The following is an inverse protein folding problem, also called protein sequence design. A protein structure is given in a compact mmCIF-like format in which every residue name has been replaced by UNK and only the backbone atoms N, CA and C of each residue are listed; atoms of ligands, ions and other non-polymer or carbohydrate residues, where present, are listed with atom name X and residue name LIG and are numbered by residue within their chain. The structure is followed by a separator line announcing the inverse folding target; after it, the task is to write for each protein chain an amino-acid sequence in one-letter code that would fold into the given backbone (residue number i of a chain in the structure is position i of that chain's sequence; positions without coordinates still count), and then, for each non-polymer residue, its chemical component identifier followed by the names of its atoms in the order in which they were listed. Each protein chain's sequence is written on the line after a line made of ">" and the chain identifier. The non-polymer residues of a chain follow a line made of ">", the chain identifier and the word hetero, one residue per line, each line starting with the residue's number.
data_IF_384437455031
#
_entry.id   IF_384437455031
#
_cell.length_a   1.000
_cell.length_b   1.000
_cell.length_c   1.000
_cell.angle_alpha   90.00
_cell.angle_beta   90.00
_cell.angle_gamma   90.00
#
_symmetry.space_group_name_H-M   'P 1'
#
loop_
_entity.id
_entity.type
_entity.pdbx_description
1 polymer ?
#
# COMPACT_ATOMS: atom_id res chain seq x y z
N UNK A 1 -20.08 -25.22 16.27
CA UNK A 1 -20.38 -24.52 15.69
C UNK A 1 -19.06 -23.49 15.09
N UNK A 2 -18.99 -23.50 13.50
CA UNK A 2 -17.76 -22.93 13.56
C UNK A 2 -17.48 -21.96 13.27
N UNK A 3 -16.77 -21.73 14.25
CA UNK A 3 -16.12 -20.16 14.34
C UNK A 3 -15.48 -19.69 13.37
N UNK A 4 -15.85 -18.80 12.53
CA UNK A 4 -15.10 -18.53 11.50
C UNK A 4 -14.13 -18.32 11.04
N UNK A 5 -12.96 -19.05 10.12
CA UNK A 5 -11.43 -18.65 9.95
C UNK A 5 -11.34 -17.27 9.27
N UNK A 6 -13.06 -16.66 9.04
CA UNK A 6 -13.01 -15.17 8.63
C UNK A 6 -12.41 -13.91 9.46
N UNK A 7 -12.72 -14.51 11.07
CA UNK A 7 -12.36 -13.40 11.89
C UNK A 7 -11.11 -13.72 12.11
N UNK A 8 -10.21 -14.39 11.36
CA UNK A 8 -8.79 -14.60 12.24
C UNK A 8 -8.10 -13.64 11.10
N UNK A 9 -8.62 -14.21 9.73
CA UNK A 9 -8.35 -13.55 8.25
C UNK A 9 -8.37 -12.24 8.60
N UNK A 10 -9.24 -11.55 8.72
CA UNK A 10 -9.86 -10.37 8.50
C UNK A 10 -8.62 -9.72 9.75
N UNK A 11 -8.57 -9.96 10.73
CA UNK A 11 -7.92 -9.45 11.81
C UNK A 11 -6.55 -9.36 11.30
N UNK A 12 -5.89 -10.30 10.70
CA UNK A 12 -4.83 -10.36 10.49
C UNK A 12 -4.30 -9.51 9.23
N UNK A 13 -5.29 -9.09 8.66
CA UNK A 13 -5.29 -8.47 7.15
C UNK A 13 -4.93 -7.00 7.67
N UNK A 14 -6.14 -6.67 8.60
CA UNK A 14 -5.79 -5.25 9.14
C UNK A 14 -4.97 -4.87 10.02
N UNK A 15 -4.57 -5.61 10.64
CA UNK A 15 -3.59 -5.34 11.33
C UNK A 15 -1.96 -5.53 10.25
N UNK A 16 -2.22 -6.28 9.61
CA UNK A 16 -0.91 -5.94 8.56
C UNK A 16 -1.14 -4.34 7.62
N UNK A 17 -2.18 -4.08 7.13
CA UNK A 17 -2.52 -3.14 6.93
C UNK A 17 -2.80 -1.80 7.58
N UNK A 18 -2.68 -2.16 9.08
CA UNK A 18 -2.76 -0.97 10.14
C UNK A 18 -1.61 -0.02 10.15
N UNK A 19 -0.32 -1.62 10.09
CA UNK A 19 0.85 -1.39 10.38
C UNK A 19 1.79 -0.61 9.10
N UNK A 20 1.28 -1.14 8.26
CA UNK A 20 1.92 -0.55 6.59
C UNK A 20 1.30 0.86 6.50
N UNK A 21 0.04 1.33 6.83
CA UNK A 21 -0.39 3.03 7.22
C UNK A 21 0.59 3.06 7.68
N UNK A 22 1.02 3.21 9.33
CA UNK A 22 1.76 3.87 10.05
C UNK A 22 3.18 4.23 9.52
N UNK A 23 3.90 2.50 9.39
CA UNK A 23 4.95 3.10 8.31
C UNK A 23 5.08 3.96 7.23
N UNK A 24 3.93 4.35 6.33
CA UNK A 24 4.29 4.93 5.37
C UNK A 24 3.74 6.59 5.87
N UNK A 25 3.34 6.88 6.31
CA UNK A 25 2.99 7.70 7.18
C UNK A 25 4.15 8.67 8.33
N UNK A 26 4.99 7.60 8.73
CA UNK A 26 6.02 7.96 9.51
C UNK A 26 7.85 7.79 8.82
N UNK A 27 7.64 7.06 7.49
CA UNK A 27 8.66 6.62 6.75
C UNK A 27 9.11 5.58 8.08
N UNK A 28 9.02 4.82 8.81
CA UNK A 28 9.22 4.23 9.98
C UNK A 28 9.18 2.64 9.85
N UNK A 29 9.90 1.82 9.32
CA UNK A 29 9.78 0.24 9.06
C UNK A 29 9.83 -0.56 10.52
N UNK A 30 10.98 0.15 11.34
CA UNK A 30 11.15 -0.32 13.01
C UNK A 30 9.19 -0.26 13.71
N UNK A 31 8.98 0.78 13.40
CA UNK A 31 7.69 1.39 13.91
C UNK A 31 6.29 0.55 13.67
N UNK A 32 6.49 0.32 12.30
CA UNK A 32 5.39 -0.63 11.52
C UNK A 32 5.63 -1.42 12.15
N UNK A 33 6.85 -2.33 12.35
CA UNK A 33 6.86 -4.11 12.86
C UNK A 33 6.63 -4.00 14.35
N UNK A 34 6.52 -2.83 15.07
CA UNK A 34 6.38 -2.90 16.71
C UNK A 34 4.54 -2.72 17.06
N UNK A 35 4.57 -1.69 15.63
CA UNK A 35 2.80 -1.77 15.63
C UNK A 35 2.19 -3.08 15.77
N UNK A 36 2.60 -3.74 14.34
CA UNK A 36 1.67 -4.99 14.40
C UNK A 36 1.74 -5.84 15.14
N UNK A 37 3.45 -6.08 15.78
CA UNK A 37 3.21 -6.71 17.00
C UNK A 37 2.58 -6.59 17.95
N UNK A 38 2.50 -5.62 18.64
CA UNK A 38 1.33 -4.87 19.70
C UNK A 38 -0.13 -5.19 19.35
N UNK A 39 -0.72 -4.70 17.82
CA UNK A 39 -2.21 -5.22 17.51
C UNK A 39 -1.98 -6.65 17.57
N UNK A 40 -1.23 -7.67 17.23
CA UNK A 40 -1.53 -8.76 17.16
C UNK A 40 -1.32 -9.41 18.50
N UNK A 41 -0.77 -8.85 19.57
CA UNK A 41 -0.87 -9.13 21.19
C UNK A 41 -1.73 -8.82 21.67
N UNK A 42 -2.33 -7.80 21.87
CA UNK A 42 -3.81 -7.48 22.21
C UNK A 42 -4.71 -8.10 21.83
N UNK A 43 -4.79 -8.65 20.69
CA UNK A 43 -5.89 -9.76 20.03
C UNK A 43 -5.48 -11.00 20.49
N UNK A 44 -4.56 -11.53 20.95
CA UNK A 44 -3.95 -12.82 21.45
C UNK A 44 -5.08 -12.54 22.63
N UNK A 45 -4.70 -12.20 23.63
CA UNK A 45 -5.17 -11.80 24.73
C UNK A 45 -6.49 -12.26 24.91
N UNK A 46 -7.47 -11.89 23.70
CA UNK A 46 -8.86 -12.58 23.66
C UNK A 46 -9.07 -13.16 22.62
N UNK A 47 -8.19 -13.75 22.60
CA UNK A 47 -8.37 -14.96 21.51
C UNK A 47 -7.21 -16.30 21.53
N UNK A 48 -7.40 -17.41 22.15
CA UNK A 48 -6.78 -18.34 22.64
C UNK A 48 -6.88 -19.40 21.69
N UNK A 49 -7.43 -19.59 20.79
CA UNK A 49 -6.78 -20.29 19.08
C UNK A 49 -5.95 -19.52 18.21
N UNK A 50 -5.91 -18.22 18.71
CA UNK A 50 -4.76 -17.40 17.57
C UNK A 50 -3.33 -17.72 18.52
N UNK A 51 -3.07 -17.81 19.68
CA UNK A 51 -1.92 -18.44 19.98
C UNK A 51 -1.08 -19.41 19.55
N UNK A 52 -1.87 -20.42 19.64
CA UNK A 52 -1.10 -21.45 18.61
C UNK A 52 -0.82 -21.35 17.14
N UNK A 53 -1.49 -20.80 16.90
CA UNK A 53 -1.44 -20.56 15.27
C UNK A 53 -0.19 -19.61 14.86
N UNK A 54 0.41 -18.23 15.70
CA UNK A 54 1.02 -17.69 15.98
C UNK A 54 2.64 -18.03 16.28
N UNK A 55 3.01 -19.08 16.92
CA UNK A 55 4.10 -20.05 17.71
C UNK A 55 4.39 -20.95 16.02
N UNK A 56 3.67 -21.20 15.48
CA UNK A 56 3.93 -22.07 14.15
C UNK A 56 4.03 -21.06 12.65
N UNK A 57 4.11 -20.22 13.05
CA UNK A 57 4.13 -19.60 11.29
C UNK A 57 5.12 -18.26 11.18
N UNK A 58 5.62 -18.03 12.41
CA UNK A 58 7.21 -17.17 12.47
C UNK A 58 6.91 -15.69 12.47
N UNK A 59 7.91 -14.87 11.98
CA UNK A 59 8.03 -13.61 12.41
C UNK A 59 7.58 -12.70 11.06
N UNK A 60 6.70 -11.53 10.86
CA UNK A 60 6.31 -11.12 9.85
C UNK A 60 7.71 -10.36 8.82
N UNK A 61 7.17 -11.12 7.99
CA UNK A 61 8.05 -9.94 7.06
C UNK A 61 7.99 -9.18 6.50
N UNK A 62 8.04 -7.90 7.01
CA UNK A 62 8.02 -6.93 6.26
C UNK A 62 9.14 -6.11 5.68
N UNK A 63 8.91 -5.65 4.23
CA UNK A 63 9.73 -5.40 3.03
C UNK A 63 9.05 -4.16 2.56
N UNK A 64 10.29 -3.21 3.05
CA UNK A 64 9.33 -1.81 2.93
C UNK A 64 10.46 -1.41 2.24
N UNK A 65 9.95 -0.57 0.69
CA UNK A 65 10.65 -0.19 -0.79
C UNK A 65 10.21 1.02 -0.70
N UNK A 66 10.49 2.26 0.15
CA UNK A 66 11.01 3.25 0.31
C UNK A 66 9.46 4.15 -0.39
N UNK A 67 8.77 4.90 0.12
CA UNK A 67 7.97 6.03 0.13
C UNK A 67 8.88 7.13 -0.14
N UNK A 68 8.38 7.91 -1.44
CA UNK A 68 9.13 8.40 -2.36
C UNK A 68 10.53 8.55 -2.92
N UNK A 69 9.84 7.58 -3.75
CA UNK A 69 11.30 7.70 -5.44
C UNK A 69 10.48 8.14 -6.09
N UNK A 70 11.41 8.97 -7.17
CA UNK A 70 11.63 9.74 -8.35
C UNK A 70 10.81 8.30 -9.56
N UNK A 71 9.69 7.82 -9.76
CA UNK A 71 9.51 6.93 -10.95
C UNK A 71 9.74 7.93 -12.01
N UNK A 72 10.99 7.13 -12.49
CA UNK A 72 11.32 7.14 -13.99
C UNK A 72 10.21 5.98 -14.80
N UNK A 73 10.06 6.58 -16.00
CA UNK A 73 9.54 5.40 -16.92
C UNK A 73 9.61 3.58 -16.74
N UNK A 74 8.43 3.24 -16.53
CA UNK A 74 8.73 1.63 -15.54
C UNK A 74 9.07 1.23 -14.45
N UNK A 75 9.82 2.50 -13.79
CA UNK A 75 9.93 2.27 -12.35
C UNK A 75 8.53 2.25 -11.37
N UNK A 76 9.31 1.41 -10.17
CA UNK A 76 7.70 0.86 -9.54
C UNK A 76 8.29 1.38 -7.90
N UNK A 77 7.01 1.59 -7.16
CA UNK A 77 7.38 2.02 -5.60
C UNK A 77 6.59 0.67 -4.94
N UNK A 78 7.11 0.00 -4.32
CA UNK A 78 6.16 -1.38 -3.43
C UNK A 78 5.91 -1.01 -1.53
N UNK A 79 4.91 -1.30 -1.45
CA UNK A 79 4.58 -1.34 -0.34
C UNK A 79 4.19 -3.41 0.42
N UNK A 80 5.33 -3.62 1.37
CA UNK A 80 4.38 -4.93 1.66
C UNK A 80 4.90 -5.35 2.74
N UNK A 81 3.74 -6.29 3.08
CA UNK A 81 3.45 -6.72 4.97
C UNK A 81 3.05 -8.22 4.58
N UNK A 82 3.44 -9.40 5.10
CA UNK A 82 3.55 -10.23 5.05
C UNK A 82 2.96 -11.28 5.99
N UNK A 83 2.69 -12.36 6.42
CA UNK A 83 2.72 -12.87 7.73
C UNK A 83 1.51 -14.30 6.97
N UNK A 84 2.67 -15.49 6.58
CA UNK A 84 1.75 -16.52 5.44
C UNK A 84 -0.07 -17.29 6.50
N UNK A 85 -0.13 -17.73 5.64
CA UNK A 85 -0.96 -17.06 4.35
C UNK A 85 -1.13 -16.01 4.17
N UNK A 86 -1.41 -15.13 5.07
CA UNK A 86 -1.86 -13.72 4.89
C UNK A 86 -1.11 -12.88 4.27
N UNK A 87 -0.43 -11.69 3.52
CA UNK A 87 -0.31 -10.79 2.79
C UNK A 87 -1.09 -9.53 1.81
N UNK A 88 -0.51 -8.85 2.12
CA UNK A 88 -0.58 -7.23 1.71
C UNK A 88 0.77 -6.67 1.11
N UNK A 89 0.00 -6.29 -0.15
CA UNK A 89 1.26 -6.01 -1.17
C UNK A 89 0.29 -4.95 -1.65
N UNK A 90 1.16 -3.75 -2.38
CA UNK A 90 0.47 -2.45 -2.99
C UNK A 90 1.62 -1.76 -3.67
N UNK A 91 1.79 -1.36 -5.21
CA UNK A 91 2.84 -1.18 -5.43
C UNK A 91 2.12 0.24 -6.77
N UNK A 92 3.01 0.77 -6.74
CA UNK A 92 2.91 1.71 -8.13
C UNK A 92 3.49 1.85 -9.64
N UNK A 93 3.18 1.79 -10.38
CA UNK A 93 4.10 1.65 -11.27
C UNK A 93 4.09 2.97 -12.45
N UNK A 94 5.03 3.84 -13.01
CA UNK A 94 4.75 4.80 -13.87
C UNK A 94 4.62 4.35 -15.17
N UNK A 95 4.15 3.88 -16.13
CA UNK A 95 3.84 3.18 -17.47
C UNK A 95 4.69 3.79 -18.49
N UNK A 96 4.25 5.46 -18.45
CA UNK A 96 3.98 6.40 -19.80
C UNK A 96 4.49 7.97 -19.31
N UNK A 97 5.38 8.71 -19.86
CA UNK A 97 5.06 10.01 -19.77
C UNK A 97 4.99 10.61 -21.18
N UNK A 98 3.99 11.07 -21.79
CA UNK A 98 3.96 12.10 -22.87
C UNK A 98 3.48 13.19 -22.85
N UNK A 99 4.68 14.51 -23.46
CA UNK A 99 4.52 15.93 -23.28
C UNK A 99 3.55 15.96 -24.32
N UNK A 100 2.46 16.92 -24.49
CA UNK A 100 2.22 17.80 -25.70
C UNK A 100 1.56 19.02 -25.55
N UNK A 101 2.06 19.42 -26.09
CA UNK A 101 1.99 21.08 -26.56
C UNK A 101 2.51 22.22 -25.31
N UNK A 102 2.05 21.59 -23.78
CA UNK A 102 2.79 22.19 -22.80
C UNK A 102 2.18 21.64 -21.42
N UNK A 103 1.33 20.26 -21.70
CA UNK A 103 1.09 19.35 -20.78
C UNK A 103 1.55 18.16 -20.63
N UNK A 104 1.79 17.36 -20.01
CA UNK A 104 2.28 16.37 -19.21
C UNK A 104 1.37 15.10 -18.88
N UNK A 105 1.50 14.45 -19.67
CA UNK A 105 0.55 12.88 -19.34
C UNK A 105 1.01 11.65 -18.24
N UNK A 106 1.00 11.81 -17.42
CA UNK A 106 1.47 10.23 -16.56
C UNK A 106 0.50 9.42 -16.43
N UNK A 107 0.82 7.63 -17.08
CA UNK A 107 0.27 7.13 -16.92
C UNK A 107 0.85 6.15 -15.94
N UNK A 108 -0.52 6.41 -14.46
CA UNK A 108 0.26 4.91 -13.53
C UNK A 108 -0.33 3.78 -13.31
N UNK A 109 -0.12 2.70 -13.33
CA UNK A 109 -0.56 1.33 -13.02
C UNK A 109 -0.18 1.25 -11.47
N UNK A 110 -1.60 1.21 -10.95
CA UNK A 110 -1.63 0.54 -9.32
C UNK A 110 -1.90 -0.67 -8.80
N UNK A 111 -1.43 -2.05 -8.47
CA UNK A 111 -1.70 -3.18 -7.77
C UNK A 111 -1.66 -2.97 -6.12
N UNK A 112 -2.89 -3.76 -5.70
CA UNK A 112 -2.91 -3.78 -4.50
C UNK A 112 -3.29 -5.46 -4.29
N UNK A 113 -3.18 -6.13 -3.75
CA UNK A 113 -3.22 -7.67 -3.28
C UNK A 113 -3.60 -7.79 -1.52
N UNK A 114 -4.60 -8.51 -1.53
CA UNK A 114 -4.86 -8.80 0.02
C UNK A 114 -5.06 -10.60 0.12
N UNK A 115 -3.92 -10.85 0.57
CA UNK A 115 -4.47 -12.52 0.64
C UNK A 115 -4.15 -13.47 -0.23
N UNK A 116 -4.13 -13.19 -1.13
CA UNK A 116 -3.19 -13.65 -2.96
C UNK A 116 -4.33 -12.83 -3.85
N UNK A 117 -5.36 -12.13 -3.36
CA UNK A 117 -6.26 -11.35 -4.03
C UNK A 117 -6.38 -10.11 -4.78
N UNK A 118 -6.56 -9.69 -6.33
CA UNK A 118 -6.27 -8.06 -6.44
C UNK A 118 -7.60 -7.85 -5.63
N UNK A 119 -7.44 -6.74 -5.17
CA UNK A 119 -8.46 -5.43 -4.75
C UNK A 119 -8.00 -4.10 -5.13
N UNK A 120 -9.19 -3.24 -5.07
CA UNK A 120 -9.49 -2.03 -5.45
C UNK A 120 -9.82 -1.00 -4.42
N UNK A 121 -8.85 -0.81 -3.04
CA UNK A 121 -9.02 -0.10 -2.13
C UNK A 121 -8.63 1.38 -2.20
N UNK A 122 -8.76 1.64 -3.56
CA UNK A 122 -7.92 2.81 -4.07
C UNK A 122 -9.22 3.81 -3.52
N UNK A 123 -8.64 4.79 -2.19
CA UNK A 123 -9.81 5.94 -1.94
C UNK A 123 -9.48 7.30 -2.45
N UNK A 124 -8.28 8.04 -2.69
CA UNK A 124 -7.86 9.10 -3.75
C UNK A 124 -6.75 9.13 -4.10
N UNK A 125 -6.64 10.23 -4.73
CA UNK A 125 -5.24 10.65 -5.25
C UNK A 125 -5.29 12.30 -5.33
N UNK A 126 -3.91 12.94 -4.98
CA UNK A 126 -3.43 14.13 -4.48
C UNK A 126 -2.39 14.46 -5.40
N UNK A 127 -2.83 15.66 -5.77
CA UNK A 127 -1.05 16.06 -6.57
C UNK A 127 -0.67 17.38 -6.58
N UNK A 128 0.50 17.43 -6.36
CA UNK A 128 1.58 18.84 -6.43
C UNK A 128 2.16 18.86 -7.73
N UNK A 129 1.95 20.32 -8.31
CA UNK A 129 0.99 21.10 -8.22
C UNK A 129 -0.42 20.47 -9.17
N UNK A 130 -1.72 20.95 -8.18
CA UNK A 130 -2.88 20.09 -9.09
C UNK A 130 -2.59 20.13 -10.31
N UNK A 131 -3.07 18.88 -10.11
CA UNK A 131 -2.88 18.14 -11.74
C UNK A 131 -4.84 17.62 -12.01
N UNK A 132 -5.26 17.45 -13.38
CA UNK A 132 -6.33 16.80 -13.32
C UNK A 132 -6.39 15.28 -13.34
N UNK A 133 -6.79 14.69 -12.29
CA UNK A 133 -6.52 13.42 -12.55
C UNK A 133 -8.02 12.02 -12.35
N UNK A 134 -7.48 11.60 -13.23
CA UNK A 134 -8.88 10.34 -13.94
C UNK A 134 -8.11 9.02 -13.73
N UNK A 135 -9.07 7.95 -12.91
CA UNK A 135 -8.91 6.94 -12.65
C UNK A 135 -9.85 5.83 -13.67
N UNK A 136 -9.15 5.00 -13.85
CA UNK A 136 -9.68 4.07 -15.20
C UNK A 136 -8.70 2.85 -15.21
N UNK A 137 -9.78 1.46 -15.16
CA UNK A 137 -9.05 0.62 -14.99
C UNK A 137 -7.98 0.31 -14.46
N UNK A 138 -7.86 0.44 -13.31
CA UNK A 138 -6.02 0.17 -12.44
C UNK A 138 -5.28 1.05 -13.13
N UNK A 139 -5.74 1.94 -13.67
CA UNK A 139 -4.65 2.85 -13.91
C UNK A 139 -5.25 4.05 -13.43
N UNK A 140 -4.02 5.32 -12.85
CA UNK A 140 -4.19 6.74 -12.75
C UNK A 140 -3.78 7.40 -13.84
N UNK A 141 -4.44 8.47 -14.47
CA UNK A 141 -3.93 9.41 -15.44
C UNK A 141 -3.86 10.73 -14.86
N UNK A 142 -2.67 11.12 -15.28
CA UNK A 142 -2.75 12.78 -14.54
C UNK A 142 -2.03 13.58 -15.69
N UNK A 143 -2.87 14.86 -15.85
CA UNK A 143 -3.07 15.73 -17.38
C UNK A 143 -1.81 16.78 -16.19
N UNK A 144 -0.77 17.07 -16.22
CA UNK A 144 -0.08 18.39 -15.80
C UNK A 144 0.55 19.32 -16.50
N UNK A 145 0.32 20.43 -16.10
CA UNK A 145 1.27 21.87 -16.90
C UNK A 145 3.09 21.88 -16.04
N UNK A 146 3.03 20.59 -15.85
CA UNK A 146 4.29 20.44 -15.08
C UNK A 146 5.46 19.49 -15.44
N UNK A 147 6.44 19.29 -15.51
CA UNK A 147 7.28 17.60 -15.70
C UNK A 147 7.50 17.28 -14.45
N UNK A 148 7.48 18.05 -12.92
CA UNK A 148 7.69 17.80 -12.41
C UNK A 148 6.05 17.60 -11.34
N UNK A 149 5.90 16.15 -10.63
CA UNK A 149 4.75 15.75 -10.23
C UNK A 149 4.52 15.46 -9.02
N UNK A 150 4.86 15.60 -7.59
CA UNK A 150 4.08 15.38 -6.03
C UNK A 150 3.32 14.59 -6.13
N UNK A 151 2.64 13.35 -6.13
CA UNK A 151 1.74 12.51 -6.23
C UNK A 151 1.69 11.76 -4.93
N UNK A 152 0.09 11.90 -3.94
CA UNK A 152 -0.03 10.86 -2.87
C UNK A 152 -1.30 9.97 -2.94
N UNK A 153 -1.19 9.09 -3.35
CA UNK A 153 -2.33 8.04 -3.48
C UNK A 153 -2.60 7.61 -2.11
N UNK A 154 -3.91 7.26 -1.98
CA UNK A 154 -4.30 7.01 -0.25
C UNK A 154 -5.18 5.97 -0.59
N UNK A 155 -4.88 4.79 -0.35
CA UNK A 155 -5.38 3.42 -0.05
C UNK A 155 -6.09 2.58 1.09
N UNK A 156 -6.82 2.51 1.56
CA UNK A 156 -7.62 2.16 2.61
C UNK A 156 -6.51 1.39 3.37
N UNK A 157 -7.18 1.81 5.01
CA UNK A 157 -6.17 1.79 6.13
C UNK A 157 -5.31 2.27 6.27
N UNK A 158 -5.76 4.08 6.14
CA UNK A 158 -4.15 5.14 5.59
C UNK A 158 -2.82 4.69 5.21
N UNK A 159 -2.89 3.77 4.30
CA UNK A 159 -1.51 3.40 3.36
C UNK A 159 -1.61 4.50 2.43
N UNK A 160 -0.69 5.36 2.28
CA UNK A 160 -0.30 6.16 1.48
C UNK A 160 0.94 5.67 0.64
N UNK A 161 1.22 5.92 -0.54
CA UNK A 161 2.40 5.56 -1.44
C UNK A 161 2.38 7.26 -2.41
N UNK A 162 3.75 7.66 -1.73
CA UNK A 162 3.72 8.80 -2.46
C UNK A 162 5.24 8.83 -3.39
N UNK A 163 4.88 9.58 -4.28
CA UNK A 163 5.21 9.54 -5.85
C UNK A 163 6.18 10.54 -6.25
N UNK A 164 7.62 10.74 -6.69
CA UNK A 164 7.51 12.29 -6.97
C UNK A 164 7.51 11.35 -8.70
N UNK A 165 7.00 12.13 -9.75
CA UNK A 165 6.68 12.35 -11.00
C UNK A 165 7.46 13.09 -11.63
N UNK A 166 8.83 12.73 -12.91
CA UNK A 166 9.25 13.34 -13.42
C UNK A 166 9.61 13.30 -14.95
N UNK A 167 9.00 13.90 -15.90
CA UNK A 167 8.97 13.71 -17.11
C UNK A 167 10.31 14.29 -17.80
#
# INVERSE_FOLDING_TARGET
>A
MAQSEATQAEVYTESLLTALGIASKNQNVTLAINTFNSLIKNMLALNSSLVSFLELQGNPNFVYYGYQKTLEVDGVVYALASYPPYFVNASVQLLLVNASRNTYIFTLAYHFVVNGENVLPLIGVTTNPNSIVILQNNKILIFSNSQNVYLTINIASELLINCYLKA
#
